data_IF_556216369373
#
_entry.id   IF_556216369373
#
_cell.length_a   1.000
_cell.length_b   1.000
_cell.length_c   1.000
_cell.angle_alpha   90.00
_cell.angle_beta   90.00
_cell.angle_gamma   90.00
#
_symmetry.space_group_name_H-M   'P 1'
#
loop_
_entity.id
_entity.type
_entity.pdbx_description
1 polymer ?
#
# COMPACT_ATOMS: atom_id res chain seq x y z
N UNK A 1 7.09 -0.10 10.03
CA UNK A 1 6.74 -0.78 8.44
C UNK A 1 7.01 -2.23 8.19
N UNK A 2 7.11 -3.06 8.06
CA UNK A 2 6.09 -4.67 7.76
C UNK A 2 7.27 -4.85 6.05
N UNK A 3 8.35 -5.00 6.08
CA UNK A 3 9.29 -5.52 4.64
C UNK A 3 10.51 -6.35 5.15
N UNK A 4 10.67 -7.76 4.67
CA UNK A 4 11.59 -8.35 5.57
C UNK A 4 13.18 -8.48 5.02
N UNK A 5 12.84 -8.01 3.12
CA UNK A 5 14.23 -7.58 2.54
C UNK A 5 13.92 -6.14 1.54
N UNK A 6 15.18 -5.37 1.04
CA UNK A 6 15.25 -4.57 0.36
C UNK A 6 14.75 -5.08 -1.11
N UNK A 7 14.99 -4.09 -2.12
CA UNK A 7 14.15 -4.69 -3.52
C UNK A 7 12.95 -4.85 -4.39
N UNK A 8 12.73 -6.62 -4.28
CA UNK A 8 11.09 -6.44 -4.68
C UNK A 8 10.03 -6.86 -4.07
N UNK A 9 8.90 -6.72 -4.58
CA UNK A 9 7.55 -7.44 -3.21
C UNK A 9 7.05 -8.47 -4.10
N UNK A 10 7.70 -9.05 -4.19
CA UNK A 10 7.36 -10.28 -4.55
C UNK A 10 8.09 -11.46 -3.64
N UNK A 11 7.10 -12.06 -2.63
CA UNK A 11 7.56 -12.99 -1.38
C UNK A 11 7.68 -14.40 -1.39
N UNK A 12 8.22 -15.03 -0.99
CA UNK A 12 7.84 -16.56 -0.80
C UNK A 12 6.85 -17.02 0.35
N UNK A 13 6.98 -17.69 0.65
CA UNK A 13 5.94 -18.17 2.20
C UNK A 13 6.93 -17.92 3.43
N UNK A 14 7.89 -18.08 3.34
CA UNK A 14 8.88 -18.29 4.55
C UNK A 14 9.19 -16.70 4.63
N UNK A 15 9.36 -15.87 3.50
CA UNK A 15 9.33 -14.51 4.04
C UNK A 15 7.70 -13.64 4.12
N UNK A 16 7.00 -14.43 3.99
CA UNK A 16 5.51 -13.96 4.51
C UNK A 16 5.16 -14.38 5.86
N UNK A 17 5.89 -15.59 6.46
CA UNK A 17 5.65 -15.70 7.42
C UNK A 17 6.51 -14.94 8.90
N UNK A 18 7.64 -14.68 7.84
CA UNK A 18 8.56 -13.63 8.48
C UNK A 18 7.95 -12.35 9.03
N UNK A 19 7.16 -12.02 7.65
CA UNK A 19 6.46 -10.67 8.26
C UNK A 19 5.10 -11.21 8.91
N UNK A 20 4.65 -11.57 9.21
CA UNK A 20 3.33 -12.52 10.17
C UNK A 20 4.15 -11.83 11.34
N UNK A 21 4.95 -12.65 11.29
CA UNK A 21 5.87 -12.97 12.91
C UNK A 21 6.32 -11.23 13.49
N UNK A 22 6.64 -10.24 12.57
CA UNK A 22 7.04 -8.88 13.24
C UNK A 22 5.69 -8.56 13.33
N UNK A 23 4.19 -8.41 12.49
CA UNK A 23 3.11 -8.02 12.80
C UNK A 23 2.78 -8.67 14.17
N UNK A 24 2.97 -9.39 14.33
CA UNK A 24 2.75 -9.91 15.85
C UNK A 24 3.53 -9.27 16.77
N UNK A 25 4.46 -9.44 16.92
CA UNK A 25 5.40 -8.01 17.79
C UNK A 25 4.67 -6.86 17.70
N UNK A 26 4.93 -6.16 16.60
CA UNK A 26 4.24 -4.95 16.82
C UNK A 26 2.76 -4.85 17.46
N UNK A 27 1.98 -5.94 17.44
CA UNK A 27 0.59 -5.81 18.04
C UNK A 27 1.23 -5.92 19.62
N UNK A 28 1.99 -6.98 20.17
CA UNK A 28 2.21 -7.28 21.18
C UNK A 28 3.34 -5.78 21.95
N UNK A 29 3.42 -5.32 21.32
CA UNK A 29 4.32 -3.71 21.92
C UNK A 29 3.07 -2.89 22.36
N UNK A 30 1.80 -2.80 22.26
CA UNK A 30 1.10 -2.30 23.20
C UNK A 30 0.58 -0.62 23.14
N UNK A 31 1.98 -0.04 22.80
CA UNK A 31 1.43 1.52 23.02
C UNK A 31 2.17 1.99 21.39
N UNK A 32 1.60 3.01 20.72
CA UNK A 32 2.32 4.17 19.61
C UNK A 32 2.38 2.82 18.80
N UNK A 33 1.78 2.01 18.29
CA UNK A 33 1.61 1.29 17.05
C UNK A 33 0.35 1.55 16.64
N UNK A 34 0.20 2.83 15.22
CA UNK A 34 -1.42 2.99 14.55
C UNK A 34 -1.54 1.99 13.49
N UNK A 35 -0.32 1.45 12.86
CA UNK A 35 -0.38 0.83 11.92
C UNK A 35 0.57 0.18 11.18
N UNK A 36 0.43 -0.90 10.52
CA UNK A 36 1.34 -1.60 9.57
C UNK A 36 1.42 -1.14 8.57
N UNK A 37 2.54 -1.16 7.46
CA UNK A 37 2.50 -0.61 6.45
C UNK A 37 3.51 -1.85 5.40
N UNK A 38 2.86 -2.69 4.65
CA UNK A 38 3.28 -3.54 3.44
C UNK A 38 3.10 -3.67 2.25
N UNK A 39 3.66 -4.21 1.09
CA UNK A 39 2.82 -4.64 0.30
C UNK A 39 3.44 -5.86 -0.82
N UNK A 40 2.59 -6.49 -1.62
CA UNK A 40 3.26 -7.89 -1.92
C UNK A 40 2.51 -7.63 -2.93
N UNK A 41 3.26 -8.51 -4.03
CA UNK A 41 3.36 -8.22 -5.42
C UNK A 41 3.19 -9.74 -5.75
N UNK A 42 2.65 -9.83 -7.13
CA UNK A 42 3.37 -11.60 -7.88
C UNK A 42 4.36 -11.27 -9.07
N UNK A 43 5.12 -12.36 -9.61
CA UNK A 43 6.09 -11.81 -10.69
C UNK A 43 5.40 -11.21 -11.81
N UNK A 44 3.77 -11.64 -11.94
CA UNK A 44 2.98 -10.67 -12.91
C UNK A 44 3.33 -9.20 -12.55
N UNK A 45 3.27 -8.95 -11.64
CA UNK A 45 3.49 -7.18 -10.99
C UNK A 45 2.02 -6.90 -10.85
N UNK A 46 1.26 -8.09 -10.69
CA UNK A 46 -0.15 -7.63 -9.94
C UNK A 46 0.01 -7.50 -8.57
N UNK A 47 -1.41 -7.00 -7.63
CA UNK A 47 -0.98 -7.21 -6.10
C UNK A 47 -1.53 -8.80 -6.09
N UNK A 48 -0.38 -9.30 -5.18
CA UNK A 48 -0.73 -10.81 -4.33
C UNK A 48 -2.05 -10.49 -3.27
N UNK A 49 -3.12 -10.64 -3.92
CA UNK A 49 -4.41 -9.93 -3.27
C UNK A 49 -4.57 -11.48 -2.39
N UNK A 50 -4.10 -12.52 -2.12
CA UNK A 50 -3.82 -13.70 -1.03
C UNK A 50 -2.71 -13.52 0.01
N UNK A 51 -2.01 -13.35 -0.38
CA UNK A 51 -0.72 -13.07 0.90
C UNK A 51 -1.24 -11.48 1.37
N UNK A 52 -1.46 -10.42 1.19
CA UNK A 52 -2.13 -9.19 0.96
C UNK A 52 -3.42 -9.38 1.75
N UNK A 53 -4.37 -10.48 1.94
CA UNK A 53 -5.41 -10.94 2.59
C UNK A 53 -4.75 -11.66 4.08
N UNK A 54 -3.87 -12.53 4.08
CA UNK A 54 -3.28 -13.16 5.34
C UNK A 54 -2.49 -11.80 6.32
N UNK A 55 -1.83 -11.00 5.66
CA UNK A 55 -1.02 -10.37 6.17
C UNK A 55 -2.16 -8.77 6.61
N UNK A 56 -3.45 -8.56 5.66
CA UNK A 56 -4.34 -7.97 6.67
C UNK A 56 -4.97 -8.35 8.14
N UNK A 57 -4.86 -9.68 7.85
CA UNK A 57 -6.00 -10.84 9.06
C UNK A 57 -4.42 -10.52 9.98
N UNK A 58 -3.79 -10.58 10.05
CA UNK A 58 -2.67 -11.16 11.02
C UNK A 58 -2.23 -9.74 12.37
N UNK A 59 -2.78 -8.56 10.77
CA UNK A 59 -2.18 -7.25 11.67
C UNK A 59 -3.57 -6.69 12.14
N UNK A 60 -4.87 -7.49 12.34
CA UNK A 60 -6.36 -6.52 13.06
C UNK A 60 -6.22 -6.88 14.26
N UNK A 61 -6.18 -5.93 15.10
CA UNK A 61 -7.37 -4.59 14.61
C UNK A 61 -6.41 -3.64 14.32
N UNK A 62 -5.34 -3.06 14.17
CA UNK A 62 -4.06 -2.01 13.55
C UNK A 62 -4.58 -1.74 11.98
N UNK A 63 -4.74 -0.43 12.03
CA UNK A 63 -4.71 0.07 10.58
C UNK A 63 -3.73 -0.63 9.60
N UNK A 64 -4.20 -0.83 8.21
CA UNK A 64 -3.12 -1.08 6.92
C UNK A 64 -2.97 -0.51 6.05
N UNK A 65 -1.83 -0.37 5.73
CA UNK A 65 -1.30 1.14 4.80
C UNK A 65 -0.67 -0.28 3.48
N UNK A 66 -1.29 -0.20 2.87
CA UNK A 66 -0.76 -0.74 1.50
C UNK A 66 0.45 0.32 0.43
N UNK A 67 2.01 0.22 0.63
CA UNK A 67 2.80 1.06 0.35
C UNK A 67 2.81 1.34 -0.85
N UNK A 68 4.44 1.60 -1.93
CA UNK A 68 4.74 1.94 -2.67
C UNK A 68 5.46 0.99 -3.58
N UNK A 69 4.78 -0.31 -3.47
CA UNK A 69 4.51 -1.61 -4.34
C UNK A 69 3.04 -0.93 -5.13
N UNK A 70 2.39 -0.65 -4.62
CA UNK A 70 1.60 0.35 -5.91
C UNK A 70 1.98 0.70 -6.71
N UNK A 71 2.79 1.78 -6.79
CA UNK A 71 3.96 2.51 -8.08
C UNK A 71 4.25 1.55 -8.78
N UNK A 72 4.53 0.05 -8.59
CA UNK A 72 5.45 -0.41 -9.06
C UNK A 72 4.11 -1.59 -9.91
N UNK A 73 2.98 -1.95 -9.69
CA UNK A 73 2.40 -2.67 -10.09
C UNK A 73 1.94 -2.17 -11.92
N UNK A 74 1.69 -3.64 -12.95
CA UNK A 74 1.82 -3.38 -13.84
C UNK A 74 0.19 -2.71 -14.96
N UNK A 75 -0.77 -2.55 -13.86
CA UNK A 75 -1.90 -1.96 -14.02
C UNK A 75 -2.21 -1.33 -12.20
N UNK A 76 -2.93 -0.03 -12.67
CA UNK A 76 -3.17 0.67 -11.86
C UNK A 76 -4.56 0.88 -11.09
N UNK A 77 -5.59 0.48 -11.86
CA UNK A 77 -6.85 0.35 -11.89
C UNK A 77 -7.20 -0.83 -11.27
N UNK A 78 -6.91 -2.23 -12.11
CA UNK A 78 -6.35 -3.54 -11.23
C UNK A 78 -6.38 -3.41 -10.30
N UNK A 79 -4.82 -3.06 -9.92
CA UNK A 79 -3.89 -3.21 -8.43
C UNK A 79 -4.99 -2.08 -7.32
N UNK A 80 -5.93 -1.10 -7.73
CA UNK A 80 -6.98 -0.80 -6.89
C UNK A 80 -7.99 -0.86 -6.32
N UNK A 81 -8.78 -2.13 -7.11
CA UNK A 81 -9.51 -3.05 -7.31
C UNK A 81 -9.44 -3.98 -6.17
N UNK A 82 -8.20 -4.70 -6.55
CA UNK A 82 -7.55 -5.38 -5.86
C UNK A 82 -7.42 -5.34 -4.53
N UNK A 83 -6.69 -4.00 -4.58
CA UNK A 83 -6.73 -3.93 -2.97
C UNK A 83 -7.36 -3.49 -2.09
N UNK A 84 -8.74 -3.23 -2.31
CA UNK A 84 -9.85 -2.58 -2.21
C UNK A 84 -10.48 -4.02 -1.50
N UNK A 85 -10.69 -4.45 -2.41
CA UNK A 85 -11.31 -6.14 -2.19
C UNK A 85 -10.39 -6.80 -0.93
N UNK A 86 -9.63 -6.36 -0.26
CA UNK A 86 -8.92 -7.30 1.04
C UNK A 86 -9.62 -6.49 2.25
N UNK A 87 -10.37 -6.89 2.67
CA UNK A 87 -10.48 -6.74 4.23
C UNK A 87 -9.79 -6.38 5.17
N UNK A 88 -9.57 -5.27 5.62
CA UNK A 88 -8.78 -4.32 6.48
C UNK A 88 -7.29 -3.77 5.75
N UNK A 89 -7.54 -3.42 4.53
CA UNK A 89 -6.48 -2.63 3.99
C UNK A 89 -7.22 -0.93 4.19
N UNK A 90 -6.56 -0.13 4.55
CA UNK A 90 -7.26 1.19 4.75
C UNK A 90 -6.94 2.00 4.10
N UNK A 91 -5.37 1.81 3.66
CA UNK A 91 -4.99 3.24 3.03
C UNK A 91 -3.85 2.67 1.67
N UNK A 92 -3.86 3.73 0.81
CA UNK A 92 -2.90 3.42 -0.03
C UNK A 92 -1.79 4.34 0.16
N UNK A 93 -0.73 3.73 0.13
CA UNK A 93 0.55 4.73 -0.34
C UNK A 93 0.78 4.91 -1.55
N UNK A 94 0.69 6.15 -2.46
CA UNK A 94 1.47 6.15 -3.79
C UNK A 94 2.07 7.32 -3.77
N UNK A 95 2.90 7.35 -5.15
CA UNK A 95 3.31 9.01 -5.56
C UNK A 95 2.94 9.43 -6.73
N UNK A 96 2.08 8.69 -7.00
CA UNK A 96 1.33 8.89 -8.76
C UNK A 96 -0.17 9.70 -8.29
N UNK A 97 0.27 11.00 -7.96
CA UNK A 97 -0.80 12.11 -7.72
C UNK A 97 -1.22 12.48 -9.02
N UNK A 98 -0.94 11.63 -10.53
CA UNK A 98 -1.90 12.19 -11.59
C UNK A 98 -2.31 11.18 -12.02
N UNK A 99 -2.03 10.09 -11.84
CA UNK A 99 -2.71 8.95 -11.97
C UNK A 99 -4.37 8.75 -11.94
N UNK A 100 -4.36 9.16 -10.69
CA UNK A 100 -5.62 8.84 -9.46
C UNK A 100 -6.63 10.21 -9.57
N UNK A 101 -6.22 10.89 -9.76
CA UNK A 101 -6.83 12.70 -10.39
C UNK A 101 -8.13 12.01 -11.76
N UNK A 102 -7.37 11.68 -12.14
CA UNK A 102 -7.70 11.39 -13.71
C UNK A 102 -8.79 9.77 -13.46
N UNK A 103 -8.99 8.60 -12.52
CA UNK A 103 -9.33 7.91 -12.17
C UNK A 103 -10.99 8.35 -11.61
N UNK A 104 -10.53 8.99 -10.50
CA UNK A 104 -11.68 9.53 -9.55
C UNK A 104 -12.42 10.55 -10.61
N UNK A 105 -12.28 11.02 -11.47
CA UNK A 105 -12.70 12.14 -12.21
C UNK A 105 -13.32 11.11 -13.34
N UNK A 106 -12.86 10.02 -14.20
CA UNK A 106 -13.79 9.13 -14.95
C UNK A 106 -14.76 8.40 -14.32
N UNK A 107 -14.89 8.28 -13.04
CA UNK A 107 -15.93 7.47 -12.35
C UNK A 107 -16.52 8.36 -11.41
N UNK A 108 -17.42 8.95 -11.61
CA UNK A 108 -18.13 10.34 -11.35
C UNK A 108 -18.66 10.04 -9.79
N UNK A 109 -18.05 9.48 -8.98
CA UNK A 109 -18.66 9.55 -7.24
C UNK A 109 -17.64 9.98 -6.35
N UNK A 110 -17.85 11.08 -5.83
CA UNK A 110 -17.22 11.43 -4.65
C UNK A 110 -17.09 10.44 -3.20
N UNK A 111 -17.37 9.26 -2.88
CA UNK A 111 -17.45 8.58 -2.38
C UNK A 111 -16.50 6.91 -2.64
N UNK A 112 -15.01 6.97 -2.86
CA UNK A 112 -15.03 5.67 -2.93
C UNK A 112 -15.32 4.73 -1.90
N UNK A 113 -15.49 3.69 -1.82
CA UNK A 113 -16.24 2.80 -0.69
C UNK A 113 -15.27 1.59 -1.01
N UNK A 114 -13.65 2.07 -0.84
CA UNK A 114 -12.40 1.92 -0.48
C UNK A 114 -11.37 2.17 0.22
N UNK A 115 -10.31 1.84 0.37
CA UNK A 115 -9.04 2.59 1.17
C UNK A 115 -8.96 4.20 0.84
N UNK A 116 -8.73 4.70 1.63
CA UNK A 116 -8.05 6.20 1.36
C UNK A 116 -6.95 6.21 1.27
N UNK A 117 -6.66 6.79 -0.43
CA UNK A 117 -5.93 7.37 -0.65
C UNK A 117 -4.25 8.02 -0.36
N UNK A 118 -3.14 7.89 0.41
CA UNK A 118 -2.06 8.55 0.49
C UNK A 118 -1.44 9.17 0.09
N UNK A 119 -1.13 10.68 -0.72
CA UNK A 119 0.14 10.62 -1.31
C UNK A 119 1.36 10.75 -0.70
N UNK A 120 2.19 10.38 -1.14
CA UNK A 120 3.73 10.85 -0.23
C UNK A 120 3.81 11.49 -1.31
N UNK A 121 4.23 13.06 -0.18
CA UNK A 121 4.70 14.15 -1.39
C UNK A 121 5.99 14.34 -1.80
N UNK A 122 6.51 14.43 -3.49
CA UNK A 122 7.41 14.47 -3.54
C UNK A 122 8.43 15.87 -3.28
N UNK A 123 9.32 15.95 -2.32
CA UNK A 123 10.00 16.93 -2.34
C UNK A 123 10.18 17.77 -3.05
N UNK A 124 9.54 19.07 -2.88
CA UNK A 124 9.64 20.07 -4.52
C UNK A 124 10.89 19.98 -4.68
N UNK A 125 11.78 19.93 -5.93
CA UNK A 125 12.45 20.35 -6.46
C UNK A 125 12.06 21.68 -6.77
N UNK A 126 13.32 22.16 -6.25
CA UNK A 126 13.18 24.46 -6.40
C UNK A 126 13.14 24.08 -7.59
N UNK A 127 12.04 24.90 -7.40
CA UNK A 127 11.60 25.74 -9.04
C UNK A 127 12.62 26.79 -8.89
N UNK A 128 13.71 26.75 -9.86
CA UNK A 128 14.32 27.93 -10.47
C UNK A 128 13.44 29.28 -9.83
N UNK A 129 13.95 29.95 -9.52
CA UNK A 129 12.90 31.54 -9.81
C UNK A 129 13.09 31.93 -10.98
N UNK A 130 11.83 32.44 -11.78
CA UNK A 130 11.14 33.06 -12.57
C UNK A 130 12.03 34.56 -13.23
N UNK A 131 12.80 34.60 -13.37
CA UNK A 131 13.54 35.82 -13.38
C UNK A 131 13.03 36.74 -14.38
N UNK A 132 12.63 37.33 -13.62
CA UNK A 132 12.08 39.04 -14.42
C UNK A 132 12.79 39.89 -15.06
#
# INVERSE_FOLDING_TARGET
>A
MVRPRLGHFVYTADEIATMKEDIGVFKSMGVGVAGVVFGVLTNEGRVNVHQAKELAEAAAPLQVTFHRAFDVTRDLDEAFDDIARVPGITRILTRQAIAYVCIAKLIGSTELNGPSIVLAEVPSRHRPPCQS
#
